data_IF_462003182049
#
_entry.id   IF_462003182049
#
_cell.length_a   1.000
_cell.length_b   1.000
_cell.length_c   1.000
_cell.angle_alpha   90.00
_cell.angle_beta   90.00
_cell.angle_gamma   90.00
#
_symmetry.space_group_name_H-M   'P 1'
#
loop_
_entity.id
_entity.type
_entity.pdbx_description
1 polymer ?
#
# COMPACT_ATOMS: atom_id res chain seq x y z
N UNK A 1 -5.07 -2.95 0.70
CA UNK A 1 -4.11 -2.31 0.71
C UNK A 1 -3.85 -1.43 -0.07
N UNK A 2 -3.68 -0.09 0.11
CA UNK A 2 -3.64 0.62 -0.81
C UNK A 2 -1.98 1.54 -0.61
N UNK A 3 -1.79 2.52 -1.53
CA UNK A 3 -0.54 3.45 -1.65
C UNK A 3 0.00 4.08 -0.78
N UNK A 4 -0.81 4.39 0.41
CA UNK A 4 -1.10 5.25 1.21
C UNK A 4 -0.32 4.99 2.53
N UNK A 5 -0.36 2.78 2.81
CA UNK A 5 0.95 2.32 3.65
C UNK A 5 2.33 2.43 3.20
N UNK A 6 2.93 2.99 2.07
CA UNK A 6 3.83 2.91 1.54
C UNK A 6 4.59 4.62 1.34
N UNK A 7 3.21 5.50 1.17
CA UNK A 7 3.47 6.65 1.58
C UNK A 7 3.92 7.15 2.88
N UNK A 8 3.50 6.36 4.02
CA UNK A 8 3.57 6.50 5.20
C UNK A 8 4.97 6.04 5.45
N UNK A 9 5.16 4.84 5.49
CA UNK A 9 6.75 4.38 5.34
C UNK A 9 7.45 5.02 4.85
N UNK A 10 7.40 5.70 3.49
CA UNK A 10 8.26 6.27 3.33
C UNK A 10 8.69 8.10 3.63
N UNK A 11 7.49 8.27 4.44
CA UNK A 11 7.74 9.66 4.89
C UNK A 11 7.93 9.12 6.69
N UNK A 12 7.95 8.18 7.21
CA UNK A 12 8.71 8.22 8.43
C UNK A 12 10.33 7.57 8.31
N UNK A 13 10.69 7.02 7.04
CA UNK A 13 11.89 6.79 6.63
C UNK A 13 12.82 6.48 7.98
N UNK A 14 12.04 5.25 8.64
CA UNK A 14 12.20 4.03 9.05
C UNK A 14 11.86 2.68 9.42
N UNK A 15 12.84 1.79 9.48
CA UNK A 15 12.87 0.70 9.49
C UNK A 15 13.16 -0.25 10.62
N UNK A 16 12.12 -0.82 10.72
CA UNK A 16 12.23 -1.22 12.66
C UNK A 16 11.67 -2.62 11.86
N UNK A 17 12.24 -4.34 12.37
CA UNK A 17 12.59 -4.97 12.41
C UNK A 17 11.83 -5.68 13.96
N UNK A 18 10.61 -6.44 13.97
CA UNK A 18 9.80 -6.82 15.43
C UNK A 18 10.14 -8.23 15.30
N UNK A 19 10.61 -9.37 15.52
CA UNK A 19 10.88 -10.76 14.75
C UNK A 19 9.79 -11.70 15.81
N UNK A 20 9.11 -11.01 17.22
CA UNK A 20 7.93 -11.75 18.03
C UNK A 20 6.22 -11.10 17.35
N UNK A 21 6.21 -10.14 16.32
CA UNK A 21 4.75 -9.74 15.69
C UNK A 21 4.65 -11.00 15.08
N UNK A 22 3.16 -10.92 15.25
CA UNK A 22 2.67 -12.21 14.71
C UNK A 22 1.56 -11.31 13.42
N UNK A 23 1.26 -11.45 12.31
CA UNK A 23 0.87 -10.98 11.02
C UNK A 23 -0.78 -11.63 11.19
N UNK A 24 -1.99 -11.50 11.21
CA UNK A 24 -2.59 -12.68 11.10
C UNK A 24 -3.68 -11.90 9.57
N UNK A 25 -3.48 -12.59 8.79
CA UNK A 25 -4.36 -12.11 7.42
C UNK A 25 -5.83 -12.63 7.27
N UNK A 26 -6.69 -11.84 7.72
CA UNK A 26 -8.18 -12.79 7.59
C UNK A 26 -8.86 -13.12 5.97
N UNK A 27 -7.80 -12.76 5.58
CA UNK A 27 -8.83 -12.60 3.96
C UNK A 27 -9.32 -11.31 3.48
N UNK A 28 -9.61 -10.93 2.48
CA UNK A 28 -10.42 -9.85 2.17
C UNK A 28 -11.54 -9.87 0.84
N UNK A 29 -11.77 -11.34 0.52
CA UNK A 29 -12.49 -11.37 -0.67
C UNK A 29 -12.32 -9.76 -1.75
N UNK A 30 -10.88 -9.54 -2.08
CA UNK A 30 -10.76 -8.22 -2.67
C UNK A 30 -11.50 -8.18 -4.35
N UNK A 31 -11.18 -9.28 -5.09
CA UNK A 31 -11.94 -9.46 -6.28
C UNK A 31 -13.24 -9.46 -6.22
N UNK A 32 -14.11 -9.60 -5.16
CA UNK A 32 -15.61 -8.97 -5.21
C UNK A 32 -16.00 -7.91 -4.83
N UNK A 33 -14.77 -6.88 -4.74
CA UNK A 33 -15.31 -5.46 -4.32
C UNK A 33 -15.52 -4.81 -5.58
N UNK A 34 -15.79 -4.83 -6.82
CA UNK A 34 -15.90 -4.46 -7.71
C UNK A 34 -15.03 -3.26 -7.96
N UNK A 35 -15.73 -2.40 -9.05
CA UNK A 35 -15.10 -1.60 -9.70
C UNK A 35 -14.50 -0.46 -8.98
N UNK A 36 -15.31 -0.26 -8.13
CA UNK A 36 -14.82 1.35 -7.20
C UNK A 36 -13.78 1.16 -6.67
N UNK A 37 -13.69 -0.36 -5.81
CA UNK A 37 -12.05 -0.93 -5.13
C UNK A 37 -10.47 -0.80 -6.58
N UNK A 38 -11.17 -0.99 -7.60
CA UNK A 38 -10.46 -1.16 -8.40
C UNK A 38 -9.60 0.54 -8.94
N UNK A 39 -10.91 1.53 -8.84
CA UNK A 39 -10.32 2.67 -9.22
C UNK A 39 -10.02 3.54 -8.21
N UNK A 40 -10.32 3.02 -6.71
CA UNK A 40 -9.58 3.33 -5.94
C UNK A 40 -8.00 3.01 -5.67
N UNK A 41 -7.68 2.38 -6.64
CA UNK A 41 -6.48 1.41 -5.79
C UNK A 41 -5.66 2.43 -7.24
N UNK A 42 -5.79 2.58 -8.16
CA UNK A 42 -5.31 2.98 -9.66
C UNK A 42 -5.34 4.73 -8.90
N UNK A 43 -6.40 5.21 -8.26
CA UNK A 43 -5.99 6.87 -7.61
C UNK A 43 -5.24 7.15 -6.88
N UNK A 44 -4.95 5.97 -5.94
CA UNK A 44 -3.82 5.62 -5.13
C UNK A 44 -2.50 5.43 -5.43
N UNK A 45 -2.42 5.03 -6.26
CA UNK A 45 -0.76 4.48 -6.84
C UNK A 45 -0.46 5.54 -7.73
N UNK A 46 -1.51 6.65 -8.54
CA UNK A 46 -0.98 7.36 -8.94
C UNK A 46 -0.42 8.24 -8.43
N UNK A 47 -1.08 8.96 -7.27
CA UNK A 47 -1.10 9.91 -6.54
C UNK A 47 0.56 9.65 -5.53
N UNK A 48 0.69 8.02 -5.19
CA UNK A 48 2.39 7.68 -4.54
C UNK A 48 3.48 7.88 -5.66
N UNK A 49 3.06 7.15 -7.02
CA UNK A 49 4.32 7.46 -8.06
C UNK A 49 4.08 9.09 -8.34
N UNK A 50 3.12 10.13 -8.32
CA UNK A 50 3.45 11.24 -8.66
C UNK A 50 4.16 12.01 -7.60
N UNK A 51 3.95 11.40 -6.33
CA UNK A 51 4.95 11.80 -5.15
C UNK A 51 6.75 11.37 -4.98
N UNK A 52 6.59 10.14 -5.53
CA UNK A 52 7.82 9.64 -4.68
C UNK A 52 8.79 8.80 -5.81
N UNK A 53 8.24 8.99 -7.24
CA UNK A 53 8.71 8.70 -8.58
C UNK A 53 8.50 7.35 -8.90
N UNK A 54 9.17 6.93 -10.00
CA UNK A 54 9.12 6.24 -10.50
C UNK A 54 10.62 5.20 -10.44
N UNK A 55 10.87 3.72 -9.48
CA UNK A 55 11.97 3.35 -9.25
C UNK A 55 12.03 2.31 -9.55
N UNK A 56 12.62 1.78 -11.02
CA UNK A 56 12.27 0.83 -11.60
C UNK A 56 13.77 0.15 -12.10
N UNK A 57 14.45 0.26 -10.51
CA UNK A 57 16.34 -0.17 -10.73
C UNK A 57 16.66 -0.28 -8.80
#
# INVERSE_FOLDING_TARGET
>A
MYFEDFDLSMRLKRKDYFPKIQIYHKGGNSSKKGFLHVRLFVISAIRFFMKFGWKLI
#
